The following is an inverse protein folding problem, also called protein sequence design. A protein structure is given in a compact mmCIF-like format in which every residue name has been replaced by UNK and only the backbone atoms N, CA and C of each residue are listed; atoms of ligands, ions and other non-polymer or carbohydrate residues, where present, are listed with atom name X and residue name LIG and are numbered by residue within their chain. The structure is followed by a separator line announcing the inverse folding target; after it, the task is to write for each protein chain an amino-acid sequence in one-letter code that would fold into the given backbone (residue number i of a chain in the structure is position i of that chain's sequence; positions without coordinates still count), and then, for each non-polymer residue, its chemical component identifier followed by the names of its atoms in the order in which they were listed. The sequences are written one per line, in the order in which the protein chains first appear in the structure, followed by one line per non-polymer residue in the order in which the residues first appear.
data_IF_525914135385
#
_entry.id   IF_525914135385
#
_cell.length_a   1.000
_cell.length_b   1.000
_cell.length_c   1.000
_cell.angle_alpha   90.00
_cell.angle_beta   90.00
_cell.angle_gamma   90.00
#
_symmetry.space_group_name_H-M   'P 1'
#
loop_
_entity.id
_entity.type
_entity.pdbx_description
1 polymer ?
#
# COMPACT_ATOMS: atom_id res chain seq x y z
N UNK A 1 1.21 5.02 -18.03
CA UNK A 1 2.37 5.09 -16.88
C UNK A 1 1.44 5.90 -16.02
N UNK A 2 1.76 5.97 -14.44
CA UNK A 2 1.36 6.94 -13.75
C UNK A 2 2.83 7.06 -12.73
N UNK A 3 3.01 7.99 -12.03
CA UNK A 3 3.84 8.46 -11.30
C UNK A 3 3.42 8.06 -9.85
N UNK A 4 4.32 7.43 -9.27
CA UNK A 4 3.73 7.08 -7.89
C UNK A 4 4.96 7.84 -6.58
N UNK A 5 4.64 8.57 -6.01
CA UNK A 5 5.82 8.74 -5.03
C UNK A 5 5.36 7.69 -3.73
N UNK A 6 6.51 6.70 -3.48
CA UNK A 6 6.57 5.85 -1.96
C UNK A 6 7.29 6.95 -0.81
N UNK A 7 6.33 7.09 -0.11
CA UNK A 7 6.67 8.09 1.05
C UNK A 7 8.10 7.12 1.84
N UNK A 8 8.50 7.24 3.13
CA UNK A 8 8.92 6.92 4.21
C UNK A 8 8.31 7.19 5.07
N UNK A 9 7.87 6.38 6.25
CA UNK A 9 7.50 7.11 7.38
C UNK A 9 8.22 7.22 8.46
N UNK A 10 7.95 8.27 9.47
CA UNK A 10 6.78 8.70 9.56
C UNK A 10 7.04 10.32 8.64
N UNK A 11 7.65 10.50 8.34
CA UNK A 11 7.80 11.53 7.33
C UNK A 11 7.60 11.81 5.71
N UNK A 12 6.68 12.06 5.37
CA UNK A 12 5.96 12.16 4.26
C UNK A 12 7.02 13.06 2.58
N UNK A 13 7.78 13.63 3.29
CA UNK A 13 8.33 14.15 2.49
C UNK A 13 9.46 13.72 1.66
N UNK A 14 10.18 12.58 2.49
CA UNK A 14 11.38 11.45 2.04
C UNK A 14 10.83 10.13 1.45
N UNK A 15 11.38 9.64 0.53
CA UNK A 15 10.89 8.53 0.06
C UNK A 15 11.63 8.45 -1.27
N UNK A 16 10.61 6.79 -2.65
CA UNK A 16 10.63 6.78 -3.91
C UNK A 16 10.18 7.24 -4.82
N UNK A 17 10.79 8.66 -5.84
CA UNK A 17 9.67 8.32 -7.13
C UNK A 17 9.66 7.43 -8.30
N UNK A 18 8.30 6.86 -8.58
CA UNK A 18 8.42 5.33 -9.64
C UNK A 18 7.76 6.40 -10.65
N UNK A 19 7.87 5.72 -12.02
CA UNK A 19 6.83 5.58 -12.85
C UNK A 19 6.50 4.13 -13.11
N UNK A 20 5.52 3.79 -13.19
CA UNK A 20 5.31 2.60 -13.30
C UNK A 20 3.92 2.32 -14.46
N UNK A 21 4.00 1.23 -15.17
CA UNK A 21 2.21 0.76 -16.13
C UNK A 21 1.00 1.24 -15.37
N UNK A 22 0.17 1.69 -15.87
CA UNK A 22 -0.75 2.08 -15.41
C UNK A 22 -1.74 0.67 -14.49
N UNK A 23 -1.49 -0.59 -15.53
CA UNK A 23 -1.63 -1.58 -14.93
C UNK A 23 -1.15 -1.94 -13.52
N UNK A 24 -0.44 -1.70 -12.94
CA UNK A 24 0.14 -1.94 -11.54
C UNK A 24 -0.25 -0.93 -10.73
N UNK A 25 -1.02 -0.28 -11.08
CA UNK A 25 -1.63 0.43 -9.80
C UNK A 25 -3.07 0.13 -9.71
N UNK A 26 -4.18 0.11 -8.35
CA UNK A 26 -5.13 0.52 -8.65
C UNK A 26 -5.56 1.79 -7.70
N UNK A 27 -7.04 2.15 -8.11
CA UNK A 27 -7.34 3.76 -7.58
C UNK A 27 -7.91 3.34 -6.86
N UNK A 28 -7.82 4.13 -5.74
CA UNK A 28 -8.42 4.48 -4.08
C UNK A 28 -9.41 5.83 -4.16
N UNK A 29 -10.09 5.21 -3.47
CA UNK A 29 -11.17 6.49 -2.96
C UNK A 29 -10.35 7.10 -1.30
N UNK A 30 -9.16 7.24 -1.65
CA UNK A 30 -9.38 7.70 -0.22
C UNK A 30 -8.90 9.17 -0.37
N UNK A 31 -9.31 9.79 0.50
CA UNK A 31 -8.80 11.31 0.62
C UNK A 31 -7.72 11.52 0.93
N UNK A 32 -6.40 12.71 0.64
CA UNK A 32 -5.36 13.05 0.62
C UNK A 32 -5.27 13.13 2.29
N UNK A 33 -6.06 13.53 3.03
CA UNK A 33 -6.09 13.32 4.48
C UNK A 33 -5.80 11.92 5.23
N UNK A 34 -6.16 11.22 4.28
CA UNK A 34 -6.63 9.72 5.21
C UNK A 34 -5.06 8.97 4.92
N UNK A 35 -5.02 9.12 3.82
CA UNK A 35 -3.68 8.47 3.24
C UNK A 35 -2.54 9.21 3.77
N UNK A 36 -2.63 10.14 3.83
CA UNK A 36 -1.44 11.15 5.15
C UNK A 36 -1.22 10.42 6.34
N UNK A 37 -2.35 10.58 6.96
CA UNK A 37 -2.58 9.88 8.42
C UNK A 37 -2.21 8.46 8.08
N UNK A 38 -2.32 7.86 7.66
CA UNK A 38 -2.10 6.23 7.35
C UNK A 38 -0.40 6.63 6.87
N UNK A 39 0.09 6.86 6.05
CA UNK A 39 1.62 7.32 6.02
C UNK A 39 2.27 7.55 7.53
N UNK A 40 1.98 8.79 7.75
CA UNK A 40 2.58 9.38 9.09
C UNK A 40 2.64 8.05 10.21
N UNK A 41 1.63 7.50 10.52
CA UNK A 41 1.49 6.53 11.67
C UNK A 41 1.87 5.49 11.21
N UNK A 42 2.46 5.17 10.45
CA UNK A 42 3.01 4.07 9.66
C UNK A 42 2.45 2.77 9.73
N UNK A 43 0.90 3.21 8.64
CA UNK A 43 0.02 1.98 9.05
C UNK A 43 -1.30 1.60 10.21
N UNK A 44 -0.81 2.50 11.43
CA UNK A 44 -1.35 1.93 12.69
C UNK A 44 -3.17 2.65 12.14
N UNK A 45 -3.03 3.80 11.86
CA UNK A 45 -4.44 4.74 11.34
C UNK A 45 -4.11 4.19 10.13
N UNK A 46 -5.23 2.91 10.08
CA UNK A 46 -5.90 2.55 8.58
C UNK A 46 -7.14 3.04 8.26
N UNK A 47 -6.93 3.97 7.31
CA UNK A 47 -8.72 4.04 6.73
C UNK A 47 -9.77 2.86 6.81
N UNK A 48 -10.84 2.92 6.56
CA UNK A 48 -12.17 1.83 6.88
C UNK A 48 -12.23 1.56 5.43
N UNK A 49 -11.80 2.37 4.59
CA UNK A 49 -12.09 2.25 3.11
C UNK A 49 -11.07 1.17 2.60
N UNK A 50 -10.02 1.02 3.20
CA UNK A 50 -8.59 -0.04 2.86
C UNK A 50 -9.08 -1.71 3.66
N UNK A 51 -9.54 -1.44 4.51
CA UNK A 51 -9.69 -2.69 5.32
C UNK A 51 -10.30 -3.98 4.56
N UNK A 52 -11.21 -3.51 3.47
CA UNK A 52 -11.94 -5.14 3.10
C UNK A 52 -11.02 -4.71 1.53
N UNK A 53 -10.40 -3.87 0.41
CA UNK A 53 -10.11 -3.63 -0.79
C UNK A 53 -8.85 -4.42 -0.23
N UNK A 54 -7.72 -3.98 0.28
CA UNK A 54 -6.36 -4.77 0.12
C UNK A 54 -6.58 -6.10 0.05
N UNK A 55 -7.32 -6.67 1.66
CA UNK A 55 -7.60 -8.05 1.22
C UNK A 55 -8.07 -8.66 -0.15
N UNK A 56 -8.95 -8.50 -1.29
CA UNK A 56 -9.40 -8.45 -2.28
C UNK A 56 -8.49 -8.40 -3.42
N UNK A 57 -7.65 -7.35 -3.12
CA UNK A 57 -6.91 -6.89 -4.29
C UNK A 57 -5.18 -7.71 -4.31
N UNK A 58 -5.29 -8.68 -2.91
CA UNK A 58 -3.96 -9.64 -2.64
C UNK A 58 -4.06 -11.14 -3.27
N UNK A 59 -5.60 -11.29 -3.07
CA UNK A 59 -6.08 -12.28 -3.37
C UNK A 59 -6.31 -12.29 -4.74
N UNK A 60 -6.56 -11.49 -5.53
CA UNK A 60 -6.17 -11.83 -7.51
C UNK A 60 -4.79 -11.64 -7.63
N UNK A 61 -4.04 -10.89 -7.06
CA UNK A 61 -2.46 -10.62 -7.64
C UNK A 61 -1.85 -12.22 -7.69
N UNK A 62 -2.28 -13.16 -6.95
CA UNK A 62 -1.01 -14.45 -6.50
C UNK A 62 -1.07 -15.06 -7.71
N UNK A 63 -1.31 -14.62 -8.93
CA UNK A 63 -1.06 -16.19 -10.12
C UNK A 63 0.45 -15.26 -10.66
N UNK A 64 1.26 -14.71 -10.09
CA UNK A 64 2.15 -14.13 -10.56
C UNK A 64 3.69 -14.94 -9.80
N UNK A 65 4.15 -16.45 -10.02
CA UNK A 65 5.37 -16.41 -9.62
C UNK A 65 4.93 -17.16 -7.96
N UNK A 66 5.42 -18.30 -7.65
CA UNK A 66 5.67 -19.03 -6.63
C UNK A 66 7.53 -18.84 -6.65
N UNK A 67 7.89 -18.35 -5.24
CA UNK A 67 9.00 -18.75 -4.75
C UNK A 67 9.85 -17.74 -4.09
N UNK A 68 8.90 -17.46 -2.47
CA UNK A 68 9.93 -17.16 -1.72
C UNK A 68 9.08 -16.50 -0.56
N UNK A 69 8.83 -17.14 0.54
CA UNK A 69 7.88 -17.52 1.37
C UNK A 69 9.13 -16.61 2.34
N UNK A 70 8.38 -14.91 2.97
CA UNK A 70 8.82 -14.69 3.90
C UNK A 70 7.98 -15.72 5.17
N UNK A 71 8.63 -16.34 5.57
CA UNK A 71 8.07 -16.78 7.06
C UNK A 71 7.72 -15.31 7.96
N UNK A 72 7.11 -14.33 7.92
CA UNK A 72 7.18 -13.00 8.88
C UNK A 72 5.89 -12.03 8.72
N UNK A 73 5.43 -12.53 7.35
CA UNK A 73 3.87 -11.48 7.64
C UNK A 73 2.85 -12.10 8.84
N UNK A 74 3.25 -12.17 9.76
CA UNK A 74 2.45 -12.27 10.92
C UNK A 74 2.09 -10.63 11.69
N UNK A 75 0.80 -10.21 11.66
CA UNK A 75 0.23 -9.80 12.19
C UNK A 75 0.82 -7.89 12.53
N UNK A 76 0.63 -7.12 11.32
CA UNK A 76 0.59 -6.22 11.33
C UNK A 76 -0.72 -5.65 11.51
N UNK A 77 -1.47 -4.61 12.80
CA UNK A 77 -2.68 -4.81 13.07
C UNK A 77 -3.58 -5.73 13.78
N UNK A 78 -2.79 -5.88 15.07
CA UNK A 78 -3.94 -5.96 15.92
C UNK A 78 -3.49 -4.84 17.07
#
# INVERSE_FOLDING_TARGET
MVKVFVPTAPNPTTGFFLIVPSSAAVTTDLTVEEAFKMIISGGIVTPAALDGRLAAAWSSGSAAGEDSSPAGVQSVVR
#
